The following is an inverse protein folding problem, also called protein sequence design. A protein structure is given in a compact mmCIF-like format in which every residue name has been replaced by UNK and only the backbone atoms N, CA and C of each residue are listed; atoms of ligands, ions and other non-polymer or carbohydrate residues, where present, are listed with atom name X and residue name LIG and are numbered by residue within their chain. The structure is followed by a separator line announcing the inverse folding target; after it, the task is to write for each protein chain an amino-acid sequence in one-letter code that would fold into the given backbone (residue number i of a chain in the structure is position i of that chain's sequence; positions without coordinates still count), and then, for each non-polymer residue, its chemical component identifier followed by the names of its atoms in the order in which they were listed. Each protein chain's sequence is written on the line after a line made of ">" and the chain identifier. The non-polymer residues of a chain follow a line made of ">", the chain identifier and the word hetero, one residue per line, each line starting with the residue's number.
data_IF_916842558320
#
_entry.id   IF_916842558320
#
_cell.length_a   1.000
_cell.length_b   1.000
_cell.length_c   1.000
_cell.angle_alpha   90.00
_cell.angle_beta   90.00
_cell.angle_gamma   90.00
#
_symmetry.space_group_name_H-M   'P 1'
#
loop_
_entity.id
_entity.type
_entity.pdbx_description
1 polymer ?
#
# COMPACT_ATOMS: atom_id res chain seq x y z
N UNK A 1 -1.78 11.92 2.09
CA UNK A 1 -1.01 11.35 2.87
C UNK A 1 -0.36 9.97 2.25
N UNK A 2 1.09 9.40 2.54
CA UNK A 2 1.35 8.47 1.85
C UNK A 2 1.42 7.04 3.19
N UNK A 3 0.93 6.19 2.28
CA UNK A 3 0.90 4.64 3.24
C UNK A 3 1.93 3.64 2.12
N UNK A 4 2.38 3.22 3.25
CA UNK A 4 3.30 1.76 2.45
C UNK A 4 1.98 0.74 2.68
N UNK A 5 1.55 0.09 1.62
CA UNK A 5 0.77 -0.76 1.97
C UNK A 5 1.18 -2.79 1.57
N UNK A 6 1.42 -3.54 2.13
CA UNK A 6 1.66 -5.13 2.08
C UNK A 6 0.24 -5.78 2.29
N UNK A 7 0.15 -6.35 1.19
CA UNK A 7 -0.83 -7.68 1.01
C UNK A 7 -0.54 -9.08 0.81
N UNK A 8 -0.88 -9.83 1.96
CA UNK A 8 -0.81 -11.35 1.44
C UNK A 8 -1.97 -12.19 1.55
N UNK A 9 -2.03 -12.48 0.50
CA UNK A 9 -3.09 -13.09 -0.30
C UNK A 9 -3.17 -14.59 0.05
N UNK A 10 -4.15 -15.46 0.84
CA UNK A 10 -4.30 -16.58 0.85
C UNK A 10 -5.27 -17.40 0.37
N UNK A 11 -5.15 -18.72 -0.27
CA UNK A 11 -6.17 -19.31 -0.88
C UNK A 11 -7.48 -19.69 0.28
N UNK A 12 -8.27 -19.38 0.96
CA UNK A 12 -8.94 -20.13 1.88
C UNK A 12 -9.30 -21.76 1.54
N UNK A 13 -9.36 -22.70 2.43
CA UNK A 13 -9.19 -24.11 2.57
C UNK A 13 -10.70 -24.55 2.08
N UNK A 14 -10.79 -25.48 1.26
CA UNK A 14 -11.28 -25.71 -0.06
C UNK A 14 -12.15 -24.76 -0.85
N UNK A 15 -11.56 -23.82 -0.91
CA UNK A 15 -11.76 -22.88 -2.19
C UNK A 15 -11.10 -23.58 -2.90
N UNK A 16 -11.71 -23.45 -4.44
CA UNK A 16 -11.16 -23.87 -5.66
C UNK A 16 -10.54 -23.19 -5.92
N UNK A 17 -9.19 -23.30 -7.05
CA UNK A 17 -8.36 -22.61 -7.53
C UNK A 17 -8.59 -21.34 -8.40
N UNK A 18 -9.35 -22.09 -9.53
CA UNK A 18 -10.17 -21.33 -10.61
C UNK A 18 -10.86 -19.81 -9.96
N UNK A 19 -11.97 -20.30 -8.70
CA UNK A 19 -12.77 -19.21 -8.21
C UNK A 19 -11.31 -18.53 -7.27
N UNK A 20 -10.46 -19.29 -7.04
CA UNK A 20 -9.60 -17.76 -6.01
C UNK A 20 -9.25 -16.83 -7.19
N UNK A 21 -8.28 -17.56 -8.25
CA UNK A 21 -7.94 -16.72 -9.38
C UNK A 21 -8.77 -15.68 -9.84
N UNK A 22 -10.13 -16.22 -10.00
CA UNK A 22 -10.90 -15.20 -10.44
C UNK A 22 -11.38 -14.24 -9.20
N UNK A 23 -11.81 -13.96 -8.34
CA UNK A 23 -11.66 -12.80 -7.40
C UNK A 23 -10.00 -12.16 -7.24
N UNK A 24 -8.83 -12.70 -7.37
CA UNK A 24 -7.78 -12.33 -7.28
C UNK A 24 -7.91 -11.04 -8.65
N UNK A 25 -8.67 -11.52 -10.08
CA UNK A 25 -8.75 -10.74 -10.80
C UNK A 25 -9.73 -9.71 -11.23
N UNK A 26 -10.46 -9.99 -10.27
CA UNK A 26 -11.27 -8.93 -10.16
C UNK A 26 -10.41 -7.50 -8.89
N UNK A 27 -9.86 -8.48 -7.82
CA UNK A 27 -9.14 -6.80 -7.44
C UNK A 27 -7.95 -6.36 -8.48
N UNK A 28 -7.44 -7.15 -9.17
CA UNK A 28 -6.23 -7.18 -9.83
C UNK A 28 -6.69 -5.70 -10.99
N UNK A 29 -7.78 -5.16 -11.30
CA UNK A 29 -9.03 -4.40 -12.11
C UNK A 29 -8.97 -3.65 -11.52
N UNK A 30 -9.49 -3.82 -10.16
CA UNK A 30 -9.73 -2.69 -9.18
C UNK A 30 -8.23 -1.73 -8.84
N UNK A 31 -7.82 -2.16 -8.65
CA UNK A 31 -6.17 -2.06 -8.35
C UNK A 31 -5.70 -1.10 -9.44
N UNK A 32 -5.93 -1.59 -10.77
CA UNK A 32 -5.20 -0.61 -11.92
C UNK A 32 -5.96 0.47 -12.38
N UNK A 33 -7.45 0.62 -11.64
CA UNK A 33 -8.07 1.40 -12.00
C UNK A 33 -7.78 2.45 -10.98
N UNK A 34 -7.36 1.90 -10.03
CA UNK A 34 -7.19 3.24 -8.93
C UNK A 34 -5.65 4.08 -8.91
N UNK A 35 -4.96 2.88 -9.30
CA UNK A 35 -3.59 3.26 -10.35
C UNK A 35 -3.63 4.43 -11.37
N UNK A 36 -4.31 4.25 -11.79
CA UNK A 36 -4.63 5.56 -13.52
C UNK A 36 -5.96 6.72 -12.50
N UNK A 37 -6.50 6.38 -11.65
CA UNK A 37 -6.80 7.61 -10.94
C UNK A 37 -5.82 8.49 -10.01
N UNK A 38 -4.60 8.04 -9.52
CA UNK A 38 -3.41 8.29 -8.99
C UNK A 38 -3.79 7.89 -7.13
N UNK A 39 -4.51 7.68 -6.60
CA UNK A 39 -4.46 7.08 -5.39
C UNK A 39 -3.66 5.97 -5.16
N UNK A 40 -3.49 4.69 -6.35
CA UNK A 40 -2.33 4.64 -5.69
C UNK A 40 -0.89 4.73 -6.89
N UNK A 41 0.10 5.15 -5.88
CA UNK A 41 1.14 5.92 -6.92
C UNK A 41 2.07 4.99 -7.29
N UNK A 42 1.99 4.01 -6.94
CA UNK A 42 2.82 2.53 -7.03
C UNK A 42 2.35 1.14 -6.40
N UNK A 43 2.56 0.01 -7.69
CA UNK A 43 1.92 -1.31 -7.45
C UNK A 43 2.80 -2.44 -7.95
N UNK A 44 3.40 -3.04 -7.23
CA UNK A 44 3.82 -4.31 -7.45
C UNK A 44 3.81 -6.03 -6.95
N UNK A 45 3.38 -6.60 -7.86
CA UNK A 45 3.63 -8.12 -7.65
C UNK A 45 4.89 -8.31 -7.27
N UNK A 46 5.03 -9.14 -6.01
CA UNK A 46 6.18 -9.68 -5.56
C UNK A 46 6.13 -11.18 -5.91
N UNK A 47 7.51 -11.38 -7.03
CA UNK A 47 7.42 -12.48 -7.94
C UNK A 47 7.41 -13.91 -6.95
N UNK A 48 6.97 -15.07 -7.22
CA UNK A 48 7.05 -16.27 -6.57
C UNK A 48 6.09 -16.17 -5.07
N UNK A 49 5.46 -15.19 -4.95
CA UNK A 49 4.74 -15.01 -3.37
C UNK A 49 3.28 -14.98 -3.54
N UNK A 50 2.24 -14.90 -2.82
CA UNK A 50 1.03 -14.37 -3.00
C UNK A 50 1.55 -13.06 -2.43
N UNK A 51 2.26 -12.33 -2.70
CA UNK A 51 2.05 -11.00 -2.18
C UNK A 51 2.09 -9.17 -3.21
N UNK A 52 1.06 -8.87 -2.83
CA UNK A 52 1.29 -7.52 -3.41
C UNK A 52 1.75 -6.35 -2.56
N UNK A 53 2.82 -5.36 -2.66
CA UNK A 53 2.73 -3.97 -2.20
C UNK A 53 2.85 -2.66 -3.28
N UNK A 54 1.96 -2.15 -2.53
CA UNK A 54 1.26 -1.11 -2.68
C UNK A 54 1.76 0.68 -2.05
N UNK A 55 1.89 1.94 -2.66
CA UNK A 55 1.90 3.18 -2.25
C UNK A 55 1.02 3.74 -2.38
N UNK A 56 0.12 4.29 -1.16
CA UNK A 56 -1.14 4.43 -1.22
C UNK A 56 -1.05 6.26 -0.77
N UNK A 57 -1.72 7.11 -1.98
CA UNK A 57 -2.55 8.37 -1.30
C UNK A 57 -3.34 8.81 -1.21
N UNK A 58 -3.69 8.96 0.45
CA UNK A 58 -4.74 9.03 1.05
C UNK A 58 -5.05 10.07 1.76
N UNK A 59 -6.01 11.19 1.92
CA UNK A 59 -6.44 11.96 2.66
C UNK A 59 -5.95 12.18 4.12
N UNK A 60 -5.96 10.58 4.94
CA UNK A 60 -6.14 10.90 6.27
C UNK A 60 -6.19 9.11 6.75
N UNK A 61 -6.19 9.29 7.89
CA UNK A 61 -5.88 7.72 8.41
C UNK A 61 -6.85 7.41 8.49
N UNK A 62 -8.51 7.41 8.80
CA UNK A 62 -9.63 6.81 8.23
C UNK A 62 -9.62 6.29 7.12
N UNK A 63 -9.59 7.22 5.89
CA UNK A 63 -9.45 6.64 4.53
C UNK A 63 -8.45 5.54 4.40
N UNK A 64 -7.42 4.73 5.41
CA UNK A 64 -6.90 3.71 4.90
C UNK A 64 -8.15 2.62 4.87
N UNK A 65 -8.48 2.47 6.58
CA UNK A 65 -9.76 1.16 6.84
C UNK A 65 -10.70 1.43 5.73
N UNK A 66 -11.14 2.96 4.98
CA UNK A 66 -12.38 2.98 4.23
C UNK A 66 -11.54 2.56 2.78
N UNK A 67 -10.66 2.67 2.16
CA UNK A 67 -9.83 2.27 1.14
C UNK A 67 -9.54 0.66 1.29
N UNK A 68 -9.62 -0.05 2.40
CA UNK A 68 -9.28 -1.59 2.87
C UNK A 68 -10.58 -2.13 2.44
N UNK A 69 -11.76 -1.74 2.99
CA UNK A 69 -12.64 -2.40 3.17
C UNK A 69 -13.61 -2.06 2.29
N UNK A 70 -12.96 -1.01 1.11
CA UNK A 70 -13.62 -0.99 -0.15
C UNK A 70 -12.73 -2.16 -1.14
N UNK A 71 -12.53 -2.71 -1.03
CA UNK A 71 -11.28 -3.80 -1.77
C UNK A 71 -12.12 -4.76 -2.04
N UNK A 72 -12.67 -4.71 -2.80
CA UNK A 72 -13.11 -6.66 -3.77
C UNK A 72 -12.48 -7.25 -3.44
N UNK A 73 -11.25 -7.76 -2.81
CA UNK A 73 -10.54 -8.97 -2.27
C UNK A 73 -11.02 -8.99 -0.57
N UNK A 74 -10.93 -8.13 -0.26
CA UNK A 74 -11.62 -7.92 1.08
C UNK A 74 -12.61 -9.01 1.46
N UNK A 75 -13.61 -8.20 0.22
CA UNK A 75 -15.05 -9.03 0.79
C UNK A 75 -15.06 -9.77 0.06
N UNK A 76 -14.32 -10.49 -0.67
CA UNK A 76 -14.82 -11.96 -1.10
C UNK A 76 -13.76 -13.01 -0.40
N UNK A 77 -12.74 -12.32 -0.16
CA UNK A 77 -11.77 -13.47 0.53
C UNK A 77 -11.85 -13.27 2.56
N UNK A 78 -11.89 -12.18 2.52
CA UNK A 78 -11.88 -11.52 4.12
C UNK A 78 -10.63 -11.91 4.76
N UNK A 79 -10.78 -12.96 5.85
CA UNK A 79 -9.59 -13.11 6.71
C UNK A 79 -8.13 -13.85 6.09
N UNK A 80 -8.61 -14.20 4.41
CA UNK A 80 -7.42 -14.45 4.19
C UNK A 80 -6.93 -13.96 3.86
N UNK A 81 -6.65 -13.02 4.65
CA UNK A 81 -5.73 -11.46 3.85
C UNK A 81 -5.10 -11.23 4.93
N UNK A 82 -3.89 -11.05 4.81
CA UNK A 82 -3.12 -10.07 6.15
C UNK A 82 -1.92 -9.04 5.23
N UNK A 83 -2.26 -7.89 6.55
CA UNK A 83 -2.41 -6.28 6.14
C UNK A 83 -1.10 -6.61 6.85
N UNK A 84 -0.28 -5.20 6.33
CA UNK A 84 0.58 -4.19 6.79
C UNK A 84 0.31 -2.91 6.22
N UNK A 85 -0.18 -2.31 7.49
CA UNK A 85 0.07 -0.71 6.22
C UNK A 85 1.03 0.05 7.28
N UNK A 86 1.54 0.54 7.01
CA UNK A 86 3.13 1.99 7.51
C UNK A 86 2.47 3.12 6.71
N UNK A 87 2.17 4.38 7.76
CA UNK A 87 2.67 5.87 7.10
C UNK A 87 3.90 6.08 6.48
N UNK A 88 3.92 6.75 5.51
CA UNK A 88 5.81 7.07 5.24
C UNK A 88 5.71 8.54 4.51
N UNK A 89 6.86 8.69 4.51
CA UNK A 89 6.97 10.42 3.97
C UNK A 89 8.19 10.03 2.54
N UNK A 90 8.04 11.35 2.35
CA UNK A 90 8.84 11.40 0.37
C UNK A 90 10.08 11.44 1.22
N UNK A 91 11.47 10.79 1.11
CA UNK A 91 12.97 10.69 1.04
C UNK A 91 13.51 12.14 1.39
N UNK A 92 12.90 12.47 0.17
CA UNK A 92 13.59 14.16 0.07
C UNK A 92 13.43 15.37 0.83
N UNK A 93 12.07 15.19 1.80
CA UNK A 93 11.59 15.49 2.80
C UNK A 93 13.03 15.60 3.77
N UNK A 94 13.17 14.21 4.06
CA UNK A 94 14.13 13.95 4.97
C UNK A 94 15.35 13.78 4.61
N UNK A 95 15.77 13.87 3.76
CA UNK A 95 17.24 14.58 3.08
C UNK A 95 17.35 16.42 3.33
N UNK A 96 16.07 17.06 2.94
CA UNK A 96 16.56 18.25 3.65
C UNK A 96 16.24 18.14 4.87
N UNK A 97 15.65 18.13 5.79
CA UNK A 97 15.72 17.92 7.12
C UNK A 97 17.14 17.69 7.80
N UNK A 98 17.64 16.62 7.04
CA UNK A 98 19.09 16.30 7.52
C UNK A 98 20.19 17.35 7.50
N UNK A 99 20.26 17.81 5.99
CA UNK A 99 20.79 19.20 5.41
C UNK A 99 20.91 20.22 6.26
N UNK A 100 19.70 20.81 6.70
CA UNK A 100 19.30 21.68 7.69
C UNK A 100 20.23 21.54 9.24
N UNK A 101 19.86 20.12 9.25
CA UNK A 101 20.53 19.93 10.99
C UNK A 101 22.16 19.87 10.65
N UNK A 102 22.99 19.07 9.71
CA UNK A 102 24.47 19.48 9.31
C UNK A 102 24.98 21.06 9.08
N UNK A 103 23.86 21.75 8.29
CA UNK A 103 24.88 22.90 7.94
C UNK A 103 24.22 24.63 8.77
N UNK A 104 23.13 24.43 9.73
CA UNK A 104 22.33 24.87 10.74
C UNK A 104 23.29 24.21 11.96
N UNK A 105 23.72 23.62 12.36
CA UNK A 105 24.56 23.20 13.44
C UNK A 105 25.99 24.14 13.16
N UNK A 106 26.13 24.68 11.67
CA UNK A 106 27.41 25.18 11.38
C UNK A 106 27.23 26.60 11.48
N UNK A 107 26.30 27.44 11.82
CA UNK A 107 26.51 28.69 12.51
C UNK A 107 26.86 28.93 13.76
N UNK A 108 27.98 29.87 13.59
CA UNK A 108 28.53 29.98 15.25
C UNK A 108 27.82 30.44 16.12
N UNK A 109 28.27 29.81 17.64
CA UNK A 109 28.17 31.54 18.60
C UNK A 109 28.56 32.47 18.14
N UNK A 110 27.92 33.51 18.08
CA UNK A 110 28.38 34.89 17.82
C UNK A 110 28.60 35.19 19.84
#
# INVERSE_FOLDING_TARGET
>A
MLYFARFEVSQPAGMPLDQFLAHWYEEAKAAQQAQAAGVVKGLWKVAGQRVVLAVLDLPDHDAVDRALAGLPIFRSLGGAIKTEVLPIRPYEAFAEDLRRAVEGAAAPAS
#
